data_IF_266707361301
#
_entry.id   IF_266707361301
#
_cell.length_a   1.000
_cell.length_b   1.000
_cell.length_c   1.000
_cell.angle_alpha   90.00
_cell.angle_beta   90.00
_cell.angle_gamma   90.00
#
_symmetry.space_group_name_H-M   'P 1'
#
loop_
_entity.id
_entity.type
_entity.pdbx_description
1 polymer ?
#
# COMPACT_ATOMS: atom_id res chain seq x y z
N UNK A 1 -61.97 25.26 -39.94
CA UNK A 1 -61.48 23.56 -39.46
C UNK A 1 -59.69 23.55 -39.86
N UNK A 2 -59.34 23.06 -39.03
CA UNK A 2 -58.10 22.61 -38.32
C UNK A 2 -58.16 21.48 -39.37
N UNK A 3 -57.13 21.38 -41.11
CA UNK A 3 -56.89 19.63 -41.32
C UNK A 3 -55.85 19.34 -40.29
N UNK A 4 -56.59 18.35 -39.27
CA UNK A 4 -55.37 17.43 -38.97
C UNK A 4 -54.38 16.64 -39.72
N UNK A 5 -53.00 17.19 -39.69
CA UNK A 5 -52.46 16.17 -40.93
C UNK A 5 -51.93 15.45 -39.97
N UNK A 6 -51.50 14.53 -41.37
CA UNK A 6 -51.30 12.97 -40.90
C UNK A 6 -50.09 13.30 -40.42
N UNK A 7 -49.33 12.38 -39.35
CA UNK A 7 -48.47 12.59 -38.50
C UNK A 7 -47.70 11.38 -38.27
N UNK A 8 -46.58 10.79 -40.09
CA UNK A 8 -46.12 9.89 -40.29
C UNK A 8 -44.80 9.44 -39.35
N UNK A 9 -45.02 8.19 -38.56
CA UNK A 9 -43.54 7.94 -37.36
C UNK A 9 -43.25 6.81 -38.31
N UNK A 10 -41.94 6.59 -37.83
CA UNK A 10 -41.28 5.27 -38.46
C UNK A 10 -40.65 4.61 -37.40
N UNK A 11 -41.31 3.15 -37.20
CA UNK A 11 -40.67 2.68 -35.72
C UNK A 11 -39.54 1.04 -36.58
N UNK A 12 -38.52 1.89 -35.43
CA UNK A 12 -37.27 0.79 -36.08
C UNK A 12 -37.65 0.29 -34.57
N UNK A 13 -36.48 -1.50 -34.70
CA UNK A 13 -36.18 -2.34 -33.55
C UNK A 13 -35.05 -2.49 -33.89
N UNK A 14 -33.91 -2.28 -32.99
CA UNK A 14 -32.85 -2.18 -32.53
C UNK A 14 -32.41 -3.05 -31.39
N UNK A 15 -31.21 -3.54 -31.82
CA UNK A 15 -31.12 -4.64 -30.22
C UNK A 15 -29.51 -4.30 -30.35
N UNK A 16 -28.90 -4.01 -28.67
CA UNK A 16 -27.66 -4.07 -28.65
C UNK A 16 -27.27 -5.01 -27.18
N UNK A 17 -25.58 -4.85 -27.32
CA UNK A 17 -25.37 -5.71 -25.82
C UNK A 17 -24.99 -4.80 -25.09
N UNK A 18 -25.12 -4.70 -24.27
CA UNK A 18 -24.65 -3.83 -22.84
C UNK A 18 -23.90 -4.35 -22.02
N UNK A 19 -23.06 -3.97 -20.76
CA UNK A 19 -22.51 -4.77 -19.75
C UNK A 19 -23.23 -4.39 -18.34
N UNK A 20 -23.31 -5.48 -17.61
CA UNK A 20 -23.61 -5.38 -16.82
C UNK A 20 -22.49 -5.04 -15.41
N UNK A 21 -22.31 -3.60 -14.82
CA UNK A 21 -21.14 -3.50 -14.13
C UNK A 21 -20.76 -4.28 -12.68
N UNK A 22 -20.12 -4.79 -12.64
CA UNK A 22 -19.89 -5.84 -10.86
C UNK A 22 -19.78 -4.88 -9.78
N UNK A 23 -20.15 -5.11 -8.99
CA UNK A 23 -20.57 -4.40 -7.52
C UNK A 23 -19.04 -5.28 -6.77
N UNK A 24 -18.30 -4.18 -5.21
CA UNK A 24 -17.44 -4.94 -4.70
C UNK A 24 -17.81 -5.19 -3.51
N UNK A 25 -17.91 -6.22 -3.25
CA UNK A 25 -18.56 -6.93 -1.71
C UNK A 25 -17.18 -6.83 -1.14
N UNK A 26 -17.16 -5.92 0.10
CA UNK A 26 -15.88 -6.08 1.19
C UNK A 26 -16.59 -6.89 2.45
N UNK A 27 -16.20 -7.63 2.87
CA UNK A 27 -15.77 -8.12 4.34
C UNK A 27 -14.91 -7.87 4.98
N UNK A 28 -15.24 -7.85 6.13
CA UNK A 28 -13.87 -7.45 7.36
C UNK A 28 -13.46 -9.36 8.56
N UNK A 29 -12.05 -9.21 8.33
CA UNK A 29 -11.19 -10.12 8.69
C UNK A 29 -10.19 -10.15 10.08
N UNK A 30 -10.32 -10.51 11.14
CA UNK A 30 -9.59 -10.23 11.93
C UNK A 30 -8.28 -11.25 11.68
N UNK A 31 -8.13 -11.84 10.58
CA UNK A 31 -6.62 -12.09 10.60
C UNK A 31 -6.04 -11.33 9.60
N UNK A 32 -6.36 -10.54 8.90
CA UNK A 32 -5.48 -9.44 8.64
C UNK A 32 -5.32 -8.15 8.90
N UNK A 33 -4.14 -7.81 9.04
CA UNK A 33 -4.16 -6.57 9.88
C UNK A 33 -4.59 -5.42 9.36
N UNK A 34 -5.20 -4.63 10.51
CA UNK A 34 -6.06 -3.32 10.09
C UNK A 34 -5.24 -2.34 9.04
N UNK A 35 -5.86 -2.18 7.92
CA UNK A 35 -5.53 -1.21 6.81
C UNK A 35 -4.69 -1.81 5.43
N UNK A 36 -4.78 -3.10 5.91
CA UNK A 36 -4.71 -4.24 4.78
C UNK A 36 -5.85 -4.47 4.30
N UNK A 37 -5.55 -4.78 2.66
CA UNK A 37 -6.53 -5.12 1.63
C UNK A 37 -6.35 -6.53 0.99
N UNK A 38 -7.26 -7.36 1.06
CA UNK A 38 -6.82 -8.35 0.07
C UNK A 38 -8.15 -8.87 -0.71
N UNK A 39 -7.57 -8.85 -2.08
CA UNK A 39 -8.51 -9.74 -2.92
C UNK A 39 -8.58 -10.83 -3.06
N UNK A 40 -10.18 -11.51 -2.69
CA UNK A 40 -10.16 -13.02 -2.75
C UNK A 40 -10.72 -13.34 -4.38
N UNK A 41 -11.02 -12.73 -4.88
CA UNK A 41 -11.83 -12.91 -6.49
C UNK A 41 -12.07 -11.91 -7.00
N UNK A 42 -11.50 -11.25 -8.28
CA UNK A 42 -11.76 -10.37 -9.09
C UNK A 42 -12.90 -10.34 -9.40
N UNK A 43 -13.72 -8.80 -9.95
CA UNK A 43 -14.70 -9.00 -10.68
C UNK A 43 -14.71 -9.33 -11.90
N UNK A 44 -16.36 -9.64 -12.65
CA UNK A 44 -16.47 -9.46 -13.95
C UNK A 44 -17.58 -8.60 -14.34
N UNK A 45 -17.22 -8.17 -15.25
CA UNK A 45 -18.50 -7.59 -15.70
C UNK A 45 -19.68 -8.36 -16.57
N UNK A 46 -20.83 -8.96 -16.28
CA UNK A 46 -21.73 -9.40 -17.26
C UNK A 46 -22.48 -8.29 -18.35
N UNK A 47 -23.01 -9.31 -18.87
CA UNK A 47 -23.54 -8.82 -20.35
C UNK A 47 -25.03 -8.66 -20.59
N UNK A 48 -25.63 -8.01 -20.83
CA UNK A 48 -27.28 -7.47 -21.31
C UNK A 48 -27.73 -7.25 -22.59
N UNK A 49 -28.73 -7.85 -22.87
CA UNK A 49 -29.19 -7.64 -24.49
C UNK A 49 -30.39 -7.19 -24.52
N UNK A 50 -30.07 -5.92 -25.03
CA UNK A 50 -31.43 -4.92 -24.85
C UNK A 50 -32.39 -4.71 -26.06
N UNK A 51 -33.10 -4.54 -26.48
CA UNK A 51 -33.99 -5.08 -27.45
C UNK A 51 -34.89 -3.50 -27.10
N UNK A 52 -34.82 -2.05 -27.96
CA UNK A 52 -35.20 -1.22 -28.06
C UNK A 52 -36.07 -0.94 -29.49
N UNK A 53 -37.18 0.35 -28.85
CA UNK A 53 -38.26 0.23 -30.43
C UNK A 53 -38.11 2.04 -30.21
N UNK A 54 -36.79 2.49 -31.24
CA UNK A 54 -37.13 3.40 -31.62
C UNK A 54 -38.28 4.05 -32.67
N UNK A 55 -38.70 5.63 -32.14
CA UNK A 55 -39.75 6.17 -32.97
C UNK A 55 -39.01 7.65 -33.53
N UNK A 56 -39.48 7.04 -34.89
CA UNK A 56 -38.40 8.84 -35.90
C UNK A 56 -39.31 9.26 -36.32
N UNK A 57 -39.15 10.66 -36.72
CA UNK A 57 -39.86 11.72 -37.62
C UNK A 57 -39.81 11.19 -38.83
N UNK A 58 -40.43 12.17 -39.84
CA UNK A 58 -40.10 12.22 -41.52
C UNK A 58 -39.36 12.86 -41.80
N UNK A 59 -37.78 12.92 -41.12
CA UNK A 59 -36.92 13.17 -41.00
C UNK A 59 -35.78 13.26 -40.56
N UNK A 60 -36.19 11.31 -39.61
CA UNK A 60 -35.61 10.61 -39.53
C UNK A 60 -34.65 11.31 -38.06
N UNK A 61 -35.41 11.92 -36.92
CA UNK A 61 -34.81 12.31 -36.02
C UNK A 61 -36.04 11.52 -35.08
N UNK A 62 -35.00 11.28 -34.14
CA UNK A 62 -35.74 10.13 -33.04
C UNK A 62 -36.16 10.90 -32.38
N UNK A 63 -37.77 10.55 -31.82
CA UNK A 63 -38.86 11.04 -31.70
C UNK A 63 -39.13 10.52 -30.25
N UNK A 64 -39.08 9.21 -30.00
CA UNK A 64 -38.94 8.35 -28.64
C UNK A 64 -38.34 7.14 -29.06
N UNK A 65 -37.91 6.78 -28.04
CA UNK A 65 -37.32 5.39 -27.28
C UNK A 65 -38.30 4.66 -26.03
N UNK A 66 -38.06 3.38 -25.90
CA UNK A 66 -38.61 2.28 -25.24
C UNK A 66 -37.74 1.27 -25.21
N UNK A 67 -37.91 0.98 -23.86
CA UNK A 67 -36.81 -0.35 -23.66
C UNK A 67 -38.45 -1.73 -24.34
N UNK A 68 -38.07 -3.08 -25.18
CA UNK A 68 -39.01 -3.72 -25.71
C UNK A 68 -38.85 -4.75 -24.52
N UNK A 69 -37.65 -5.35 -24.44
CA UNK A 69 -37.26 -6.32 -23.61
C UNK A 69 -35.65 -6.13 -23.23
N UNK A 70 -35.32 -6.83 -22.21
CA UNK A 70 -34.05 -7.02 -21.71
C UNK A 70 -33.68 -8.44 -21.27
N UNK A 71 -32.84 -9.03 -21.78
CA UNK A 71 -32.25 -10.20 -21.21
C UNK A 71 -30.74 -10.57 -21.08
N UNK A 72 -30.42 -11.09 -19.82
CA UNK A 72 -29.11 -11.15 -19.01
C UNK A 72 -28.45 -12.64 -20.15
N UNK A 73 -27.58 -11.74 -20.45
CA UNK A 73 -26.69 -13.08 -21.30
C UNK A 73 -25.44 -13.64 -20.24
N UNK A 74 -25.09 -13.04 -19.90
CA UNK A 74 -24.11 -13.26 -18.66
C UNK A 74 -24.14 -12.20 -17.55
N UNK A 75 -24.51 -13.27 -16.36
CA UNK A 75 -24.81 -12.43 -14.85
C UNK A 75 -22.89 -11.82 -14.77
N UNK A 76 -23.03 -10.80 -13.81
CA UNK A 76 -21.95 -9.87 -13.71
C UNK A 76 -20.74 -11.20 -12.33
N UNK A 77 -19.76 -10.76 -12.37
CA UNK A 77 -19.27 -11.83 -10.70
C UNK A 77 -18.58 -11.02 -10.32
N UNK A 78 -19.24 -10.89 -8.70
CA UNK A 78 -18.89 -9.54 -7.89
C UNK A 78 -17.38 -10.03 -7.34
N UNK A 79 -16.81 -8.72 -7.78
CA UNK A 79 -15.03 -8.37 -6.22
C UNK A 79 -15.24 -8.73 -5.08
N UNK A 80 -14.50 -9.71 -4.53
CA UNK A 80 -14.34 -10.01 -3.33
C UNK A 80 -13.54 -9.39 -2.70
N UNK A 81 -13.96 -8.70 -1.81
CA UNK A 81 -12.58 -7.98 -0.77
C UNK A 81 -12.29 -8.55 0.39
N UNK A 82 -11.36 -8.32 1.04
CA UNK A 82 -11.26 -8.55 2.74
C UNK A 82 -10.28 -7.29 3.10
N UNK A 83 -11.23 -6.46 4.11
CA UNK A 83 -10.48 -6.14 4.82
C UNK A 83 -9.99 -5.98 6.26
N UNK A 84 -8.34 -6.30 6.47
CA UNK A 84 -7.92 -6.54 7.72
C UNK A 84 -8.53 -5.70 8.96
N UNK A 85 -8.80 -5.96 10.16
CA UNK A 85 -9.58 -5.92 10.69
C UNK A 85 -8.59 -5.75 12.48
N UNK A 86 -7.62 -6.98 12.83
CA UNK A 86 -6.76 -6.90 13.25
C UNK A 86 -6.20 -5.80 13.73
N UNK A 87 -6.76 -5.42 15.12
CA UNK A 87 -5.47 -4.76 15.78
C UNK A 87 -4.59 -5.20 15.57
N UNK A 88 -3.07 -4.78 15.52
CA UNK A 88 -2.17 -4.96 15.89
C UNK A 88 -1.73 -4.71 17.59
N UNK A 89 -2.28 -5.60 18.27
CA UNK A 89 -2.08 -5.59 19.90
C UNK A 89 -0.78 -6.09 19.92
N UNK A 90 0.15 -4.58 19.70
CA UNK A 90 1.68 -5.12 19.76
C UNK A 90 1.98 -5.84 21.09
N UNK A 91 1.76 -7.19 20.87
CA UNK A 91 2.17 -8.21 21.64
C UNK A 91 4.12 -8.31 20.52
N UNK A 92 4.59 -7.01 19.67
CA UNK A 92 5.64 -6.17 19.91
C UNK A 92 6.75 -7.43 20.46
N UNK A 93 7.42 -8.50 19.75
CA UNK A 93 8.21 -9.05 20.50
C UNK A 93 9.75 -8.29 21.03
N UNK A 94 9.52 -7.35 22.32
CA UNK A 94 10.19 -6.78 22.40
C UNK A 94 11.93 -7.59 22.99
N UNK A 95 12.60 -6.36 22.70
CA UNK A 95 13.93 -7.15 23.32
C UNK A 95 14.65 -6.17 24.36
N UNK A 96 14.37 -6.83 25.26
CA UNK A 96 15.28 -6.26 26.47
C UNK A 96 16.42 -5.83 26.63
N UNK A 97 17.00 -4.60 26.69
CA UNK A 97 18.11 -4.11 26.48
C UNK A 97 18.49 -3.68 27.51
N UNK A 98 19.93 -3.57 27.85
CA UNK A 98 19.86 -2.66 29.58
C UNK A 98 20.62 -1.55 29.32
N UNK A 99 20.38 -0.81 28.30
CA UNK A 99 21.24 0.53 27.66
C UNK A 99 20.48 1.56 27.31
N UNK A 100 21.27 2.48 27.04
CA UNK A 100 20.52 3.37 26.25
C UNK A 100 20.22 3.40 25.41
N UNK A 101 20.73 2.73 24.11
CA UNK A 101 20.69 1.94 22.76
C UNK A 101 20.92 0.35 22.84
N UNK A 102 19.83 -0.40 22.39
CA UNK A 102 20.01 -2.23 21.69
C UNK A 102 20.88 -2.30 20.36
N UNK A 103 20.93 -3.36 20.11
CA UNK A 103 21.27 -3.44 18.91
C UNK A 103 20.28 -3.40 18.17
N UNK A 104 20.24 -3.06 16.80
CA UNK A 104 18.97 -3.41 15.83
C UNK A 104 18.56 -4.74 15.57
N UNK A 105 19.41 -5.67 15.09
CA UNK A 105 19.45 -6.70 14.51
C UNK A 105 20.03 -7.48 15.31
N UNK A 106 19.11 -8.22 16.40
CA UNK A 106 20.28 -9.48 17.41
C UNK A 106 20.48 -10.29 16.62
N UNK A 107 19.94 -11.15 15.10
CA UNK A 107 20.04 -12.08 14.80
C UNK A 107 20.84 -11.96 14.00
N UNK A 108 22.23 -11.01 13.86
CA UNK A 108 22.67 -10.67 12.13
C UNK A 108 24.19 -11.70 12.27
N UNK A 109 24.51 -12.43 11.07
CA UNK A 109 25.91 -12.79 11.05
C UNK A 109 26.89 -11.93 11.12
N UNK A 110 27.34 -11.29 10.69
CA UNK A 110 28.30 -10.10 10.94
C UNK A 110 28.29 -8.75 10.35
N UNK A 111 29.23 -7.73 10.88
CA UNK A 111 29.00 -6.61 10.46
C UNK A 111 30.18 -6.52 8.87
N UNK A 112 29.90 -5.69 7.87
CA UNK A 112 30.71 -5.97 6.75
C UNK A 112 31.41 -4.53 7.13
N UNK A 113 30.84 -3.80 7.36
CA UNK A 113 31.56 -2.47 7.45
C UNK A 113 31.18 -1.41 9.03
N UNK A 114 32.18 -0.97 9.30
CA UNK A 114 32.24 -0.33 10.55
C UNK A 114 31.99 1.29 10.73
N UNK A 115 31.80 1.82 11.97
CA UNK A 115 31.76 3.32 11.72
C UNK A 115 33.07 3.78 11.29
N UNK A 116 33.67 4.58 10.83
CA UNK A 116 34.89 5.85 11.00
C UNK A 116 35.13 6.25 8.99
N UNK A 117 35.93 6.93 9.00
CA UNK A 117 35.64 7.12 7.93
C UNK A 117 35.19 7.78 6.86
N UNK A 118 34.74 7.64 5.53
CA UNK A 118 33.65 8.23 4.86
C UNK A 118 32.14 7.73 5.36
N UNK A 119 32.40 6.26 6.05
CA UNK A 119 31.32 5.33 6.94
C UNK A 119 30.75 5.80 7.81
N UNK A 120 29.25 6.68 7.46
CA UNK A 120 28.76 7.12 8.90
C UNK A 120 27.64 6.29 9.74
N UNK A 121 28.24 4.71 9.21
CA UNK A 121 27.08 4.06 10.47
C UNK A 121 27.95 2.59 10.59
N UNK A 122 27.08 1.89 11.07
CA UNK A 122 27.59 0.23 10.57
C UNK A 122 26.16 -0.90 9.80
N UNK A 123 27.21 -1.28 9.16
CA UNK A 123 26.49 -2.35 7.90
C UNK A 123 26.26 -3.81 8.43
N UNK A 124 25.25 -4.29 9.38
CA UNK A 124 24.92 -4.95 9.78
C UNK A 124 24.43 -6.16 8.87
N UNK A 125 25.19 -7.38 8.35
CA UNK A 125 24.47 -8.46 7.57
C UNK A 125 23.57 -9.35 8.07
N UNK A 126 22.66 -9.18 7.90
CA UNK A 126 21.82 -10.51 7.72
C UNK A 126 20.92 -11.11 6.73
N UNK A 127 20.19 -12.23 6.46
CA UNK A 127 19.59 -12.37 5.31
C UNK A 127 18.24 -11.67 5.39
N UNK A 128 17.29 -11.09 4.01
CA UNK A 128 16.00 -10.51 3.78
C UNK A 128 15.02 -11.45 4.62
N UNK A 129 14.51 -10.34 5.33
CA UNK A 129 13.54 -10.42 5.80
C UNK A 129 13.43 -10.99 7.41
N UNK A 130 15.01 -10.71 7.94
CA UNK A 130 15.30 -10.55 9.17
C UNK A 130 14.65 -9.14 9.81
N UNK A 131 13.99 -9.48 11.29
CA UNK A 131 13.44 -8.09 11.97
C UNK A 131 14.25 -7.39 12.56
N UNK A 132 14.10 -6.28 12.08
CA UNK A 132 15.21 -4.51 12.89
C UNK A 132 14.62 -4.21 13.55
N UNK A 133 14.37 -3.81 14.58
CA UNK A 133 14.08 -3.15 15.99
C UNK A 133 14.56 -1.84 16.51
N UNK A 134 13.43 -1.03 16.81
CA UNK A 134 14.22 0.14 17.40
C UNK A 134 15.43 -0.24 18.74
N UNK A 135 16.23 0.73 18.13
CA UNK A 135 17.54 0.44 18.81
C UNK A 135 17.34 1.58 20.52
N UNK A 136 16.11 2.71 20.54
CA UNK A 136 15.69 2.96 21.92
C UNK A 136 14.31 3.77 21.68
N UNK A 137 13.71 3.84 22.87
CA UNK A 137 12.23 4.80 22.24
C UNK A 137 12.18 5.37 21.37
N UNK A 138 10.85 6.22 21.07
CA UNK A 138 11.29 7.48 20.51
C UNK A 138 9.96 8.15 19.91
N UNK A 139 10.04 9.10 18.59
CA UNK A 139 9.14 8.86 17.97
C UNK A 139 10.24 8.74 16.32
N UNK A 140 9.27 8.12 15.14
CA UNK A 140 9.19 7.87 14.27
C UNK A 140 9.31 9.06 13.32
N UNK A 141 10.09 10.06 12.71
CA UNK A 141 9.98 11.19 11.89
C UNK A 141 10.36 11.33 10.68
N UNK A 142 10.77 9.76 10.46
CA UNK A 142 10.70 9.60 8.87
C UNK A 142 10.50 8.12 8.49
N UNK A 143 9.39 7.29 7.90
CA UNK A 143 9.80 6.10 7.42
C UNK A 143 8.73 5.96 6.37
N UNK A 144 9.95 5.46 5.14
CA UNK A 144 9.69 5.06 3.61
C UNK A 144 10.61 5.20 3.12
N UNK A 145 10.62 5.00 1.37
CA UNK A 145 11.67 4.75 0.29
C UNK A 145 12.04 6.60 0.19
N UNK A 146 13.55 6.12 -0.15
CA UNK A 146 14.26 7.53 0.23
C UNK A 146 15.15 7.12 -1.27
N UNK A 147 15.17 7.71 -2.27
CA UNK A 147 15.64 7.87 -3.72
C UNK A 147 16.86 7.77 -3.54
N UNK A 148 18.01 7.37 -3.74
CA UNK A 148 19.65 8.06 -4.57
C UNK A 148 19.23 9.18 -5.38
N UNK A 149 20.08 10.06 -4.93
CA UNK A 149 19.95 11.39 -5.14
C UNK A 149 19.54 12.62 -4.78
N UNK A 150 18.56 11.72 -3.30
CA UNK A 150 18.51 13.01 -2.22
C UNK A 150 19.36 12.69 -1.14
N UNK A 151 20.50 12.67 -1.44
CA UNK A 151 21.47 12.83 -0.27
C UNK A 151 22.25 11.71 -0.02
N UNK A 152 21.36 10.56 0.30
CA UNK A 152 21.87 9.16 0.99
C UNK A 152 21.47 7.61 0.25
N UNK A 153 21.03 7.48 -0.20
CA UNK A 153 20.62 6.45 -1.36
C UNK A 153 19.94 5.14 -0.60
N UNK A 154 19.70 5.67 1.17
CA UNK A 154 19.06 4.37 1.89
C UNK A 154 17.85 3.95 1.65
N UNK A 155 17.39 3.79 0.34
CA UNK A 155 15.94 3.06 0.13
C UNK A 155 15.28 3.26 1.00
N UNK A 156 14.06 2.41 1.78
CA UNK A 156 13.56 2.04 2.58
C UNK A 156 14.04 2.27 3.36
N UNK A 157 13.22 2.79 4.67
CA UNK A 157 14.77 3.67 5.66
C UNK A 157 13.28 4.21 6.89
N UNK A 158 14.28 3.83 8.13
CA UNK A 158 13.47 4.37 9.54
C UNK A 158 13.86 5.17 10.29
N UNK A 159 13.78 6.39 10.56
CA UNK A 159 14.52 7.72 11.49
C UNK A 159 13.84 7.82 12.72
N UNK A 160 14.19 7.99 14.06
CA UNK A 160 13.59 7.58 14.97
C UNK A 160 14.11 8.86 15.87
N UNK A 161 13.73 9.59 16.86
CA UNK A 161 14.08 10.83 17.50
C UNK A 161 14.06 10.83 18.48
N UNK A 162 14.81 9.98 19.38
CA UNK A 162 14.77 9.89 20.74
C UNK A 162 14.64 10.70 22.06
N UNK A 163 14.95 12.08 21.87
CA UNK A 163 14.78 13.09 22.53
C UNK A 163 16.43 13.64 23.17
N UNK A 164 16.60 14.24 23.89
CA UNK A 164 17.79 14.59 24.21
C UNK A 164 19.11 15.12 22.77
N UNK A 165 18.69 15.14 21.40
CA UNK A 165 19.45 15.72 20.37
C UNK A 165 19.95 14.17 19.81
N UNK A 166 19.33 12.82 20.12
CA UNK A 166 19.19 11.30 20.05
C UNK A 166 18.21 11.55 18.54
N UNK A 167 18.83 10.70 17.61
CA UNK A 167 17.87 9.92 16.63
C UNK A 167 19.09 8.81 16.24
N UNK A 168 18.09 8.20 15.28
CA UNK A 168 19.12 6.58 15.06
C UNK A 168 18.06 6.52 13.24
N UNK A 169 18.74 6.17 12.48
CA UNK A 169 18.51 5.51 11.13
C UNK A 169 18.72 4.42 10.89
N UNK A 170 18.07 3.49 9.94
CA UNK A 170 17.65 2.25 10.11
C UNK A 170 17.28 1.98 8.35
N UNK A 171 18.35 1.56 7.38
CA UNK A 171 18.40 2.02 5.91
C UNK A 171 18.64 0.66 5.75
N UNK A 172 18.10 0.74 3.85
CA UNK A 172 18.36 -0.61 2.95
C UNK A 172 17.40 -1.78 3.64
N UNK A 173 16.44 -1.42 4.28
CA UNK A 173 15.03 -2.21 4.78
C UNK A 173 14.22 -2.76 3.18
N UNK A 174 13.93 -4.06 3.36
CA UNK A 174 13.00 -4.74 2.18
C UNK A 174 11.57 -4.43 2.81
N UNK A 175 10.78 -3.86 3.94
CA UNK A 175 9.93 -3.23 3.88
C UNK A 175 9.93 -2.50 5.53
N UNK A 176 8.58 -1.93 5.95
CA UNK A 176 8.70 -1.06 7.12
C UNK A 176 7.18 -1.93 7.93
N UNK A 177 7.66 -2.16 9.08
CA UNK A 177 5.56 -2.12 9.59
C UNK A 177 5.78 -0.58 10.88
N UNK A 178 6.21 0.41 10.79
CA UNK A 178 6.09 1.49 11.39
C UNK A 178 5.76 2.69 10.40
N UNK A 179 5.22 3.92 10.41
CA UNK A 179 5.19 5.46 9.52
C UNK A 179 5.84 6.23 10.57
N UNK A 180 5.50 7.65 9.70
CA UNK A 180 6.03 8.60 10.56
C UNK A 180 5.06 9.15 11.57
N UNK A 181 5.51 9.83 12.33
CA UNK A 181 4.55 10.56 13.67
C UNK A 181 4.36 9.34 14.85
N UNK A 182 4.36 8.07 14.54
CA UNK A 182 4.27 6.59 15.35
C UNK A 182 5.37 6.91 16.58
N UNK A 183 4.79 6.65 17.97
CA UNK A 183 5.47 6.87 19.14
C UNK A 183 6.10 4.58 18.88
N UNK A 184 7.45 4.86 18.89
CA UNK A 184 7.77 3.30 19.29
C UNK A 184 8.61 3.38 20.26
N UNK A 185 8.69 2.08 21.18
CA UNK A 185 9.29 1.21 22.36
C UNK A 185 10.75 1.15 21.99
N UNK A 186 12.12 1.22 22.87
CA UNK A 186 12.92 0.53 22.45
C UNK A 186 12.87 -1.53 22.15
N UNK A 187 13.49 -1.91 21.39
CA UNK A 187 12.90 -2.99 20.80
C UNK A 187 11.60 -3.42 20.33
N UNK A 188 10.59 -2.64 19.82
CA UNK A 188 10.23 -2.93 18.79
C UNK A 188 10.70 -2.85 17.51
N UNK A 189 9.96 -3.80 17.01
CA UNK A 189 9.88 -4.12 15.51
C UNK A 189 9.64 -3.10 14.63
N UNK A 190 10.02 -2.37 13.56
CA UNK A 190 10.20 -1.33 12.65
C UNK A 190 10.12 -1.30 11.50
N UNK A 191 11.00 -2.74 10.73
CA UNK A 191 10.95 -3.03 9.54
C UNK A 191 11.92 -4.60 9.53
N UNK A 192 12.02 -4.92 8.29
CA UNK A 192 12.54 -6.07 7.64
C UNK A 192 13.53 -5.75 6.87
N UNK A 193 14.97 -6.28 6.89
CA UNK A 193 16.30 -6.42 6.41
C UNK A 193 16.20 -6.46 5.09
N UNK A 194 16.86 -6.10 4.28
CA UNK A 194 16.98 -6.07 2.75
C UNK A 194 18.11 -5.44 2.24
N UNK A 195 17.68 -4.92 0.95
CA UNK A 195 19.11 -4.36 0.21
C UNK A 195 18.48 -3.21 -1.02
N UNK A 196 17.75 -2.28 -0.48
CA UNK A 196 16.68 -1.38 -1.46
C UNK A 196 17.79 -0.13 -1.08
N UNK A 197 17.13 0.67 -2.68
CA UNK A 197 18.45 1.76 -2.18
C UNK A 197 19.70 1.48 -3.10
N UNK A 198 20.57 2.53 -2.56
CA UNK A 198 22.11 2.53 -3.01
C UNK A 198 22.74 1.12 -1.98
N UNK A 199 22.54 -0.28 -2.60
CA UNK A 199 23.04 -1.24 -2.00
C UNK A 199 23.59 -2.59 -2.70
N UNK A 200 24.46 -3.21 -2.20
CA UNK A 200 25.27 -4.13 -2.74
C UNK A 200 25.19 -5.67 -2.20
N UNK A 201 24.29 -5.87 -1.06
CA UNK A 201 23.62 -6.67 -0.71
C UNK A 201 22.79 -6.96 0.80
N UNK A 202 22.43 -8.10 1.53
CA UNK A 202 21.18 -7.72 2.23
C UNK A 202 22.35 -6.80 3.74
N UNK A 203 21.99 -6.08 4.10
CA UNK A 203 22.14 -5.54 5.25
C UNK A 203 21.08 -4.24 5.95
N UNK A 204 21.15 -3.98 6.89
CA UNK A 204 21.02 -3.23 7.63
C UNK A 204 22.02 -1.78 8.01
N UNK A 205 21.66 -0.62 7.23
CA UNK A 205 22.97 0.67 7.79
C UNK A 205 22.21 1.07 8.84
N UNK A 206 22.98 1.33 9.95
CA UNK A 206 22.49 1.55 10.97
C UNK A 206 23.42 3.35 11.71
N UNK A 207 22.84 4.18 11.48
CA UNK A 207 23.41 5.41 11.91
C UNK A 207 23.06 5.43 13.62
N UNK A 208 23.63 6.08 14.48
CA UNK A 208 23.56 7.55 15.56
C UNK A 208 24.17 8.50 15.28
N UNK A 209 23.22 9.14 15.84
CA UNK A 209 23.02 10.36 15.56
C UNK A 209 22.76 11.07 16.51
N UNK A 210 23.73 12.55 17.38
CA UNK A 210 23.71 13.27 17.91
C UNK A 210 23.91 14.73 17.78
N UNK A 211 22.91 15.73 17.94
CA UNK A 211 22.22 17.05 17.39
C UNK A 211 22.55 17.11 15.62
N UNK A 212 22.28 16.23 15.06
CA UNK A 212 22.37 15.59 13.49
C UNK A 212 24.16 15.37 13.32
N UNK A 213 25.28 15.45 14.26
CA UNK A 213 26.29 14.79 14.44
C UNK A 213 26.41 13.13 14.21
N UNK A 214 27.10 12.77 13.06
CA UNK A 214 27.28 11.15 13.36
C UNK A 214 28.08 11.00 14.39
N UNK A 215 27.48 9.63 15.34
CA UNK A 215 28.09 9.39 16.16
C UNK A 215 28.29 7.89 15.94
N UNK A 216 29.70 7.20 16.84
CA UNK A 216 29.98 5.49 16.54
C UNK A 216 28.36 4.92 17.23
N UNK A 217 27.58 3.52 16.74
CA UNK A 217 26.54 3.01 16.80
C UNK A 217 27.48 2.07 17.47
#
# INVERSE_FOLDING_TARGET
KEEAGLEVRITRIETREEEIAFSTETTRSNEYTKGTTKVLQEGENGLRRVTLQNVYDTKNILVDQSVLSTEVIKEPVNKKVVEGTKKVTSSTKYITGSGQFIWPVPNYRYCSRWYGGRHKGVDICAPAGTPIYASAGGTVTKAGYNKAGAGTGYGYSVIISHGGGYSSVYAHCLSLTVSAGQTVRQGQLIGYLGSTGRSTGNHCHFEIRLNGSYIPP
#
